data_IF_256564529343
#
_entry.id   IF_256564529343
#
_cell.length_a   1.000
_cell.length_b   1.000
_cell.length_c   1.000
_cell.angle_alpha   90.00
_cell.angle_beta   90.00
_cell.angle_gamma   90.00
#
_symmetry.space_group_name_H-M   'P 1'
#
loop_
_entity.id
_entity.type
_entity.pdbx_description
1 polymer ?
#
# COMPACT_ATOMS: atom_id res chain seq x y z
N UNK A 1 -6.53 -21.27 -24.24
CA UNK A 1 -4.97 -20.89 -23.90
C UNK A 1 -4.99 -19.94 -22.61
N UNK A 2 -4.17 -20.28 -21.90
CA UNK A 2 -4.01 -19.77 -20.49
C UNK A 2 -2.92 -18.57 -20.61
N UNK A 3 -3.70 -17.21 -19.86
CA UNK A 3 -3.33 -15.79 -19.84
C UNK A 3 -2.49 -15.62 -19.01
N UNK A 4 -1.12 -15.38 -19.08
CA UNK A 4 0.01 -15.38 -18.79
C UNK A 4 0.35 -13.72 -17.98
N UNK A 5 0.09 -12.90 -16.89
CA UNK A 5 0.32 -11.90 -16.43
C UNK A 5 2.29 -11.70 -16.19
N UNK A 6 2.89 -11.00 -17.10
CA UNK A 6 4.17 -10.69 -17.09
C UNK A 6 3.81 -9.54 -16.08
N UNK A 7 5.32 -9.55 -14.77
CA UNK A 7 5.89 -8.87 -14.41
C UNK A 7 6.52 -7.73 -15.12
N UNK A 8 7.09 -6.53 -14.87
CA UNK A 8 8.03 -5.65 -15.35
C UNK A 8 9.73 -5.82 -16.09
N UNK A 9 10.06 -6.80 -14.74
CA UNK A 9 11.38 -7.54 -15.21
C UNK A 9 11.78 -8.32 -16.28
N UNK A 10 10.61 -9.30 -16.34
CA UNK A 10 10.15 -9.95 -17.60
C UNK A 10 9.80 -9.43 -18.75
N UNK A 11 9.06 -8.38 -18.59
CA UNK A 11 8.87 -7.30 -19.98
C UNK A 11 10.19 -6.55 -20.49
N UNK A 12 10.99 -6.81 -19.57
CA UNK A 12 12.44 -5.62 -19.98
C UNK A 12 13.56 -6.54 -19.96
N UNK A 13 13.20 -8.11 -20.02
CA UNK A 13 13.86 -8.58 -20.51
C UNK A 13 13.44 -9.11 -21.87
N UNK A 14 12.47 -9.75 -22.35
CA UNK A 14 11.51 -9.63 -23.54
C UNK A 14 11.70 -8.68 -24.22
N UNK A 15 12.11 -6.74 -24.60
CA UNK A 15 12.75 -6.15 -25.16
C UNK A 15 13.57 -5.53 -25.19
N UNK A 16 14.87 -6.72 -24.56
CA UNK A 16 16.16 -6.53 -24.92
C UNK A 16 16.48 -5.30 -23.83
N UNK A 17 16.04 -4.54 -23.08
CA UNK A 17 16.34 -3.84 -21.99
C UNK A 17 17.12 -4.59 -21.16
N UNK A 18 16.98 -5.28 -20.61
CA UNK A 18 18.02 -6.32 -19.02
C UNK A 18 17.89 -7.71 -19.97
N UNK A 19 19.00 -8.43 -19.34
CA UNK A 19 19.34 -10.04 -20.05
C UNK A 19 19.13 -10.92 -18.63
N UNK A 20 17.99 -11.79 -19.12
CA UNK A 20 17.58 -12.22 -18.02
C UNK A 20 17.77 -14.14 -18.79
N UNK A 21 18.71 -14.90 -19.01
CA UNK A 21 18.83 -16.33 -19.00
C UNK A 21 17.27 -17.11 -18.93
N UNK A 22 16.62 -16.93 -17.33
CA UNK A 22 16.00 -17.94 -17.48
C UNK A 22 14.30 -17.56 -18.56
N UNK A 23 14.16 -16.43 -18.11
CA UNK A 23 13.49 -15.76 -19.65
C UNK A 23 13.42 -16.17 -20.90
N UNK A 24 15.22 -16.37 -21.31
CA UNK A 24 15.16 -16.57 -23.19
C UNK A 24 14.95 -17.74 -22.98
N UNK A 25 15.54 -18.83 -21.71
CA UNK A 25 15.27 -20.34 -22.32
C UNK A 25 13.75 -20.59 -21.49
N UNK A 26 12.90 -19.95 -21.65
CA UNK A 26 11.86 -20.44 -20.86
C UNK A 26 11.09 -20.91 -22.27
N UNK A 27 9.63 -21.36 -22.11
CA UNK A 27 8.77 -21.63 -22.88
C UNK A 27 7.43 -20.33 -22.97
N UNK A 28 8.16 -19.33 -22.55
CA UNK A 28 6.98 -18.19 -22.30
C UNK A 28 6.15 -17.81 -23.56
N UNK A 29 6.63 -17.96 -24.75
CA UNK A 29 6.36 -17.19 -26.05
C UNK A 29 5.11 -18.48 -26.39
N UNK A 30 4.68 -19.62 -25.54
CA UNK A 30 3.98 -20.44 -25.90
C UNK A 30 2.77 -19.94 -25.24
N UNK A 31 2.32 -18.94 -24.85
CA UNK A 31 1.08 -18.44 -23.90
C UNK A 31 0.64 -17.00 -24.42
N UNK A 32 -0.41 -17.11 -24.21
CA UNK A 32 -0.89 -15.14 -24.25
C UNK A 32 -0.53 -14.44 -23.07
N UNK A 33 0.55 -13.55 -23.02
CA UNK A 33 1.52 -12.89 -22.89
C UNK A 33 0.18 -11.48 -22.36
N UNK A 34 0.08 -10.83 -21.45
CA UNK A 34 -0.06 -9.95 -20.92
C UNK A 34 0.66 -9.02 -19.85
N UNK A 35 0.25 -7.87 -20.20
CA UNK A 35 1.14 -6.92 -19.18
C UNK A 35 -0.61 -6.04 -18.40
N UNK A 36 -0.26 -5.36 -17.10
CA UNK A 36 -1.35 -4.54 -16.82
C UNK A 36 -1.12 -3.06 -16.75
N UNK A 37 -2.36 -1.92 -16.73
CA UNK A 37 -1.57 -1.01 -16.52
C UNK A 37 -1.01 -0.32 -15.44
N UNK A 38 -1.04 -1.21 -14.17
CA UNK A 38 -0.14 -0.86 -13.13
C UNK A 38 1.75 -1.24 -13.80
N UNK A 39 2.00 -2.26 -13.93
CA UNK A 39 3.22 -2.27 -14.77
C UNK A 39 3.48 -1.49 -15.86
N UNK A 40 2.69 -0.65 -16.53
CA UNK A 40 3.35 -0.28 -17.62
C UNK A 40 3.46 1.57 -17.19
N UNK A 41 2.69 2.15 -15.69
CA UNK A 41 3.39 3.05 -15.04
C UNK A 41 4.03 2.89 -14.57
N UNK A 42 4.39 1.47 -13.92
CA UNK A 42 6.00 1.42 -13.53
C UNK A 42 7.04 1.64 -14.68
N UNK A 43 6.87 1.16 -15.45
CA UNK A 43 7.56 1.73 -16.51
C UNK A 43 7.77 2.59 -17.31
N UNK A 44 6.51 3.46 -17.55
CA UNK A 44 6.91 4.81 -18.02
C UNK A 44 7.50 5.76 -16.66
N UNK A 45 7.53 5.63 -15.46
CA UNK A 45 7.56 6.30 -14.55
C UNK A 45 9.41 6.15 -14.69
N UNK A 46 9.96 4.86 -14.61
CA UNK A 46 11.27 4.02 -14.76
C UNK A 46 11.65 4.91 -15.61
N UNK A 47 10.81 4.86 -16.79
CA UNK A 47 12.23 5.48 -17.71
C UNK A 47 11.74 7.20 -18.38
N UNK A 48 11.43 7.41 -17.32
CA UNK A 48 11.00 9.15 -17.57
C UNK A 48 11.32 10.12 -18.59
N UNK A 49 12.62 9.56 -18.61
CA UNK A 49 13.90 10.31 -19.23
C UNK A 49 14.48 9.91 -20.27
N UNK A 50 14.18 8.50 -20.66
CA UNK A 50 14.31 7.53 -22.05
C UNK A 50 13.33 7.36 -22.36
N UNK A 51 12.94 8.13 -23.72
CA UNK A 51 11.71 7.57 -24.61
C UNK A 51 11.82 6.59 -25.20
N UNK A 52 13.46 6.21 -25.58
CA UNK A 52 13.30 4.72 -26.59
C UNK A 52 12.78 3.69 -26.10
N UNK A 53 13.64 3.70 -24.21
CA UNK A 53 13.41 2.35 -23.24
C UNK A 53 11.76 2.85 -23.29
N UNK A 54 11.40 3.25 -22.78
CA UNK A 54 9.88 3.75 -23.24
C UNK A 54 8.75 3.05 -24.51
N UNK A 55 9.36 3.28 -25.23
CA UNK A 55 8.93 3.09 -26.84
C UNK A 55 9.57 1.47 -27.09
N UNK A 56 10.37 0.71 -26.65
CA UNK A 56 10.78 -0.89 -26.34
C UNK A 56 9.67 -1.14 -25.80
N UNK A 57 9.00 -1.11 -24.43
CA UNK A 57 8.12 -1.73 -24.00
C UNK A 57 6.88 -1.65 -24.00
N UNK A 58 6.10 -0.23 -25.05
CA UNK A 58 5.27 -0.11 -25.60
C UNK A 58 4.66 -1.21 -26.79
N UNK A 59 5.70 -1.19 -28.05
CA UNK A 59 5.38 -1.70 -29.06
C UNK A 59 5.18 -2.60 -29.15
N UNK A 60 5.92 -3.92 -28.40
CA UNK A 60 5.16 -5.00 -28.39
C UNK A 60 3.36 -4.72 -27.71
N UNK A 61 2.96 -4.39 -27.23
CA UNK A 61 1.31 -3.67 -26.34
C UNK A 61 0.67 -3.42 -28.05
N UNK A 62 1.76 -2.19 -28.97
CA UNK A 62 0.61 -1.97 -29.63
C UNK A 62 0.46 -2.81 -30.79
N UNK A 63 1.56 -3.40 -31.37
CA UNK A 63 1.63 -4.59 -32.42
C UNK A 63 0.61 -5.81 -32.17
N UNK A 64 0.48 -5.66 -30.72
CA UNK A 64 -0.71 -6.88 -31.02
C UNK A 64 -0.10 -7.80 -29.75
N UNK A 65 1.42 -8.16 -29.54
CA UNK A 65 2.14 -9.17 -29.32
C UNK A 65 1.49 -9.68 -27.68
N UNK A 66 1.77 -8.69 -26.72
CA UNK A 66 1.36 -8.52 -25.49
C UNK A 66 0.17 -7.62 -25.17
N UNK A 67 -0.91 -8.49 -24.78
CA UNK A 67 -2.66 -8.09 -24.25
C UNK A 67 -2.28 -7.12 -23.59
N UNK A 68 -2.79 -5.70 -22.88
CA UNK A 68 -2.59 -5.23 -22.58
C UNK A 68 -4.19 -5.48 -21.45
N UNK A 69 -4.14 -5.32 -20.18
CA UNK A 69 -5.01 -5.78 -19.27
C UNK A 69 -5.09 -4.55 -18.45
N UNK A 70 -6.36 -3.46 -18.49
CA UNK A 70 -6.83 -2.23 -17.88
C UNK A 70 -7.38 -2.93 -16.42
N UNK A 71 -6.42 -2.32 -15.64
CA UNK A 71 -6.79 -2.04 -14.02
C UNK A 71 -7.31 -0.93 -13.68
N UNK A 72 -8.80 -0.75 -13.23
CA UNK A 72 -9.11 0.39 -12.93
C UNK A 72 -9.12 1.30 -12.44
N UNK A 73 -7.94 1.22 -11.46
CA UNK A 73 -7.70 2.01 -10.52
C UNK A 73 -6.19 2.98 -11.08
N UNK A 74 -5.98 2.14 -12.29
CA UNK A 74 -4.34 2.80 -12.93
C UNK A 74 -4.99 3.03 -14.31
N UNK A 75 -6.18 3.70 -14.72
CA UNK A 75 -6.37 3.64 -16.33
C UNK A 75 -5.02 4.67 -17.10
N UNK A 76 -4.63 3.67 -18.03
CA UNK A 76 -3.89 4.43 -19.17
C UNK A 76 -4.80 4.37 -20.43
N UNK A 77 -5.09 5.36 -20.82
CA UNK A 77 -5.76 5.41 -22.57
C UNK A 77 -4.76 4.79 -23.65
N UNK A 78 -5.68 4.34 -24.68
CA UNK A 78 -5.21 3.59 -26.07
C UNK A 78 -4.31 5.09 -26.70
N UNK A 79 -4.97 6.17 -26.38
CA UNK A 79 -4.53 7.17 -27.45
C UNK A 79 -3.45 7.91 -26.94
N UNK A 80 -2.78 7.82 -25.35
CA UNK A 80 -1.58 7.96 -24.64
C UNK A 80 -0.51 7.35 -24.87
N UNK A 81 -0.54 6.12 -25.18
CA UNK A 81 0.59 4.89 -25.77
C UNK A 81 0.37 4.94 -27.24
N UNK A 82 -0.19 5.50 -27.93
CA UNK A 82 -0.10 5.95 -29.32
C UNK A 82 0.97 7.17 -29.57
N UNK A 83 0.76 8.19 -28.56
CA UNK A 83 1.58 9.01 -28.45
C UNK A 83 2.80 8.96 -28.65
N UNK A 84 3.02 8.61 -27.14
CA UNK A 84 4.19 7.73 -26.94
C UNK A 84 5.16 6.78 -27.36
N UNK A 85 4.35 5.86 -28.61
CA UNK A 85 4.83 4.95 -29.12
C UNK A 85 5.78 6.04 -30.75
N UNK A 86 4.65 6.64 -31.28
CA UNK A 86 4.80 7.38 -32.49
C UNK A 86 5.83 8.51 -32.17
N UNK A 87 5.85 9.15 -30.97
CA UNK A 87 7.03 10.86 -31.05
C UNK A 87 8.29 10.66 -31.21
N UNK A 88 8.93 11.61 -31.25
CA UNK A 88 10.16 11.97 -32.12
C UNK A 88 11.13 11.73 -30.70
N UNK A 89 10.48 12.90 -30.29
CA UNK A 89 10.92 13.26 -28.93
C UNK A 89 10.30 13.81 -27.80
N UNK A 90 10.92 13.33 -26.42
CA UNK A 90 10.75 13.04 -25.13
C UNK A 90 9.75 14.39 -24.84
N UNK A 91 10.62 15.48 -25.17
CA UNK A 91 9.61 16.70 -25.01
C UNK A 91 7.71 17.08 -25.47
N UNK A 92 7.76 16.30 -26.38
CA UNK A 92 6.11 16.21 -27.53
C UNK A 92 5.64 15.73 -26.41
N UNK A 93 5.64 14.31 -25.26
CA UNK A 93 5.18 13.70 -24.64
C UNK A 93 5.44 13.80 -22.84
N UNK A 94 5.93 15.01 -22.81
CA UNK A 94 6.44 15.09 -21.45
C UNK A 94 6.18 15.27 -20.13
N UNK A 95 4.16 15.95 -21.16
CA UNK A 95 2.94 16.08 -20.44
C UNK A 95 2.46 14.53 -19.64
N UNK A 96 2.20 14.07 -21.13
CA UNK A 96 2.18 11.85 -20.86
C UNK A 96 2.83 12.03 -19.65
N UNK A 97 3.85 11.72 -19.46
CA UNK A 97 5.09 11.12 -18.67
C UNK A 97 4.48 11.82 -17.38
N UNK A 98 4.85 12.97 -17.24
CA UNK A 98 4.53 13.41 -15.84
C UNK A 98 3.26 13.59 -15.28
N UNK A 99 1.89 13.39 -16.16
CA UNK A 99 0.29 12.73 -15.77
C UNK A 99 0.82 11.23 -14.98
N UNK A 100 1.36 10.23 -15.84
CA UNK A 100 1.84 9.46 -15.37
C UNK A 100 2.18 9.32 -13.96
N UNK A 101 3.49 9.74 -14.06
CA UNK A 101 4.21 10.01 -12.59
C UNK A 101 2.97 10.26 -11.38
N UNK A 102 2.13 11.29 -12.21
CA UNK A 102 1.52 12.11 -11.17
C UNK A 102 0.30 11.08 -10.37
N UNK A 103 -0.38 10.28 -11.27
CA UNK A 103 -1.05 9.41 -11.08
C UNK A 103 -0.15 7.93 -10.29
N UNK A 104 0.93 7.56 -10.75
CA UNK A 104 1.17 6.73 -9.77
C UNK A 104 1.79 7.60 -8.24
N UNK A 105 2.44 8.01 -7.96
CA UNK A 105 2.80 8.85 -6.99
C UNK A 105 0.84 9.38 -5.82
N UNK A 106 0.07 9.07 -6.95
CA UNK A 106 -1.45 9.58 -6.49
C UNK A 106 -2.14 7.79 -5.80
N UNK A 107 -1.72 6.94 -6.00
CA UNK A 107 -2.14 5.87 -5.86
C UNK A 107 -1.26 5.03 -5.22
N UNK A 108 -0.02 5.34 -4.82
CA UNK A 108 0.63 4.88 -3.66
C UNK A 108 0.05 5.44 -2.48
N UNK A 109 0.07 6.83 -2.83
CA UNK A 109 -0.22 7.61 -1.37
C UNK A 109 -1.56 7.03 -0.92
N UNK A 110 -2.53 6.86 -1.71
CA UNK A 110 -4.38 6.06 -1.26
C UNK A 110 -3.53 4.88 -0.87
N UNK A 111 -2.98 4.03 -1.38
CA UNK A 111 -2.44 3.09 -0.42
C UNK A 111 -2.12 3.46 0.88
N UNK A 112 -0.68 4.03 0.54
CA UNK A 112 -0.15 4.33 2.15
C UNK A 112 -1.08 4.99 3.30
N UNK A 113 -2.08 5.67 2.67
CA UNK A 113 -3.22 5.97 3.61
C UNK A 113 -3.79 4.82 3.84
N UNK A 114 -4.64 3.73 2.77
CA UNK A 114 -5.74 3.32 3.12
C UNK A 114 -4.92 2.10 4.48
N UNK A 115 -3.92 1.64 4.32
CA UNK A 115 -3.23 0.65 4.93
C UNK A 115 -2.44 1.54 6.26
N UNK A 116 -2.40 2.77 6.43
CA UNK A 116 -2.04 3.51 7.56
C UNK A 116 -3.59 3.85 8.31
N UNK A 117 -4.47 3.49 8.00
CA UNK A 117 -5.84 3.54 8.21
C UNK A 117 -6.31 2.16 9.12
N UNK A 118 -5.78 0.74 8.51
CA UNK A 118 -6.00 -0.13 8.63
C UNK A 118 -4.48 -0.77 10.03
N UNK A 119 -4.01 0.10 9.80
CA UNK A 119 -2.59 -0.37 10.73
C UNK A 119 -2.90 0.60 12.25
N UNK A 120 -3.40 1.41 12.11
CA UNK A 120 -3.65 2.61 13.35
C UNK A 120 -4.97 1.97 14.13
N UNK A 121 -5.76 1.94 13.05
CA UNK A 121 -6.90 1.41 13.77
C UNK A 121 -7.06 0.04 15.21
N UNK A 122 -5.91 -0.90 14.25
CA UNK A 122 -5.96 -1.84 15.30
C UNK A 122 -5.22 -1.97 16.37
N UNK A 123 -4.21 -0.95 16.16
CA UNK A 123 -3.27 -0.49 16.88
C UNK A 123 -3.95 0.48 18.17
N UNK A 124 -5.30 0.92 17.87
CA UNK A 124 -6.08 1.73 18.95
C UNK A 124 -6.51 0.51 19.84
N UNK A 125 -7.35 -0.54 19.15
CA UNK A 125 -7.80 -1.51 19.89
C UNK A 125 -6.57 -2.10 20.67
N UNK A 126 -5.37 -2.42 20.26
CA UNK A 126 -4.14 -3.02 21.12
C UNK A 126 -3.97 -2.05 22.46
N UNK A 127 -3.77 -0.97 21.86
CA UNK A 127 -3.46 0.31 23.33
C UNK A 127 -4.78 0.19 23.93
N UNK A 128 -5.86 0.26 23.73
CA UNK A 128 -6.87 0.50 25.01
C UNK A 128 -7.33 -0.53 25.69
N UNK A 129 -7.18 -2.32 25.06
CA UNK A 129 -6.78 -3.20 26.28
C UNK A 129 -5.69 -2.93 26.88
N UNK A 130 -4.31 -2.07 26.34
CA UNK A 130 -3.58 -1.72 27.20
C UNK A 130 -3.56 -1.20 28.71
N UNK A 131 -4.83 -0.41 29.06
CA UNK A 131 -5.16 0.31 29.84
C UNK A 131 -5.68 1.87 29.35
N UNK A 132 -6.25 1.45 28.26
CA UNK A 132 -6.37 3.24 27.61
C UNK A 132 -8.05 2.63 27.50
N UNK A 133 -8.85 1.79 27.86
CA UNK A 133 -10.32 1.66 27.88
C UNK A 133 -10.89 2.23 29.08
N UNK A 134 -12.45 2.81 28.61
CA UNK A 134 -12.97 2.88 29.77
C UNK A 134 -14.66 1.91 29.79
N UNK A 135 -14.17 1.16 31.36
CA UNK A 135 -15.14 0.31 32.02
C UNK A 135 -16.74 0.90 32.04
N UNK A 136 -16.84 2.47 31.97
CA UNK A 136 -17.79 3.02 31.85
C UNK A 136 -18.61 2.91 30.28
N UNK A 137 -19.83 2.09 29.89
CA UNK A 137 -20.15 2.51 28.69
C UNK A 137 -20.10 4.08 27.57
N UNK A 138 -20.91 4.95 28.21
CA UNK A 138 -21.21 6.19 27.61
C UNK A 138 -19.25 6.81 27.25
N UNK A 139 -18.23 6.36 28.26
CA UNK A 139 -17.39 7.06 27.82
C UNK A 139 -16.25 6.28 26.62
N UNK A 140 -16.62 5.27 26.51
CA UNK A 140 -15.93 4.02 25.82
C UNK A 140 -16.86 4.47 24.14
N UNK A 141 -17.84 4.76 24.15
CA UNK A 141 -18.76 5.41 23.22
C UNK A 141 -18.61 6.49 22.75
N UNK A 142 -18.00 7.51 23.72
CA UNK A 142 -17.26 9.07 23.39
C UNK A 142 -16.18 8.93 23.08
N UNK A 143 -15.44 7.77 23.34
CA UNK A 143 -13.50 7.44 22.60
C UNK A 143 -13.68 6.98 21.49
N UNK A 144 -14.61 6.27 20.97
CA UNK A 144 -14.85 5.23 19.37
C UNK A 144 -15.20 6.13 18.94
N UNK A 145 -16.42 7.06 18.89
CA UNK A 145 -17.04 8.93 18.11
C UNK A 145 -15.34 9.50 18.17
N UNK A 146 -14.60 9.97 18.79
CA UNK A 146 -13.51 10.27 18.84
C UNK A 146 -12.38 10.07 17.46
N UNK A 147 -11.97 8.33 18.12
CA UNK A 147 -11.22 7.90 17.12
C UNK A 147 -11.94 8.08 15.66
N UNK A 148 -13.23 7.50 15.71
CA UNK A 148 -13.67 8.08 14.10
C UNK A 148 -13.28 9.10 13.75
N UNK A 149 -13.79 10.31 14.58
CA UNK A 149 -13.74 11.84 13.95
C UNK A 149 -12.53 12.27 13.39
N UNK A 150 -11.49 11.77 14.09
CA UNK A 150 -9.87 11.60 14.63
C UNK A 150 -9.42 11.11 12.62
N UNK A 151 -9.74 10.14 12.35
CA UNK A 151 -9.49 9.81 11.52
C UNK A 151 -10.32 10.53 10.35
N UNK A 152 -11.75 10.11 9.68
CA UNK A 152 -12.25 10.91 9.13
C UNK A 152 -11.90 12.25 8.82
N UNK A 153 -11.70 13.28 9.69
CA UNK A 153 -11.18 14.61 9.80
C UNK A 153 -10.01 14.69 9.06
N UNK A 154 -9.21 14.14 9.22
CA UNK A 154 -7.40 14.04 8.77
C UNK A 154 -7.64 12.98 7.66
N UNK A 155 -8.33 12.41 6.97
CA UNK A 155 -8.38 11.88 5.69
C UNK A 155 -7.35 12.61 4.65
N UNK A 156 -7.80 13.57 4.52
CA UNK A 156 -7.20 14.17 3.11
C UNK A 156 -6.00 15.43 3.33
N UNK A 157 -5.94 15.31 4.77
CA UNK A 157 -4.45 15.60 5.50
C UNK A 157 -3.59 14.66 4.56
N UNK A 158 -3.62 13.48 5.30
CA UNK A 158 -3.33 12.45 5.54
C UNK A 158 -2.83 12.17 3.80
N UNK A 159 -3.66 12.22 2.95
CA UNK A 159 -3.49 11.77 1.69
C UNK A 159 -2.56 12.73 0.77
N UNK A 160 -2.78 14.35 1.07
CA UNK A 160 -1.98 15.10 0.61
C UNK A 160 -0.48 15.16 1.00
N UNK A 161 -0.42 14.91 2.20
CA UNK A 161 1.09 14.61 3.25
C UNK A 161 1.85 13.69 2.28
N UNK A 162 0.84 12.46 2.27
CA UNK A 162 1.52 11.09 1.72
C UNK A 162 2.44 11.96 0.04
N UNK A 163 1.45 12.28 -0.64
CA UNK A 163 1.29 12.45 -1.82
C UNK A 163 2.60 13.47 -2.28
N UNK A 164 2.71 14.51 -1.26
CA UNK A 164 4.10 15.32 -1.34
C UNK A 164 5.49 14.69 -0.88
N UNK A 165 5.05 14.08 0.45
CA UNK A 165 6.49 13.02 0.53
C UNK A 165 7.14 12.16 -0.54
N UNK A 166 6.31 11.09 -1.40
CA UNK A 166 6.42 10.68 -2.45
C UNK A 166 6.94 11.38 -3.05
N UNK A 167 6.25 12.51 -3.70
CA UNK A 167 6.53 13.40 -4.85
C UNK A 167 7.96 14.04 -5.08
N UNK A 168 8.29 14.08 -3.21
CA UNK A 168 9.80 14.50 -2.74
C UNK A 168 10.72 13.41 -3.02
N UNK A 169 10.43 12.09 -2.33
CA UNK A 169 11.12 10.80 -2.50
C UNK A 169 11.33 10.82 -4.21
N UNK A 170 10.33 11.14 -5.00
CA UNK A 170 10.92 10.88 -6.32
C UNK A 170 11.56 11.53 -7.04
N UNK A 171 11.74 12.91 -6.76
CA UNK A 171 12.76 14.20 -7.17
C UNK A 171 14.46 13.15 -6.74
N UNK A 172 14.36 13.23 -5.49
CA UNK A 172 15.81 12.75 -4.54
C UNK A 172 16.43 11.08 -5.24
N UNK A 173 15.42 10.30 -5.50
CA UNK A 173 15.66 8.94 -6.21
C UNK A 173 15.67 8.04 -4.55
N UNK A 174 15.15 8.36 -3.70
CA UNK A 174 14.58 7.91 -2.59
C UNK A 174 12.99 7.40 -1.74
N UNK A 175 12.25 7.33 -2.79
CA UNK A 175 10.65 6.90 -2.64
C UNK A 175 10.56 6.14 -1.72
N UNK A 176 11.25 5.19 -1.43
CA UNK A 176 10.82 4.13 -0.41
C UNK A 176 11.23 4.55 0.88
N UNK A 177 12.27 5.67 0.99
CA UNK A 177 12.93 5.82 2.33
C UNK A 177 11.40 7.03 2.72
N UNK A 178 11.48 8.05 1.62
CA UNK A 178 10.52 8.73 2.03
C UNK A 178 9.31 8.54 2.38
N UNK A 179 8.48 7.96 2.10
CA UNK A 179 7.14 7.01 2.74
C UNK A 179 6.81 6.23 3.66
N UNK A 180 8.33 5.69 3.70
CA UNK A 180 8.49 4.92 5.51
C UNK A 180 8.66 5.95 6.07
N UNK A 181 9.70 7.03 5.90
CA UNK A 181 9.31 8.26 7.40
C UNK A 181 7.76 8.41 7.01
N UNK A 182 6.99 8.76 6.02
CA UNK A 182 5.97 9.23 6.45
C UNK A 182 4.82 8.82 6.85
N UNK A 183 4.52 7.65 6.78
CA UNK A 183 4.06 6.66 7.24
C UNK A 183 4.57 6.20 8.87
N UNK A 184 5.55 6.66 9.80
CA UNK A 184 5.86 6.57 10.64
C UNK A 184 5.41 7.96 11.49
N UNK A 185 5.80 9.61 10.78
CA UNK A 185 5.49 10.86 11.07
C UNK A 185 3.97 10.88 11.58
N UNK A 186 2.59 9.90 10.74
CA UNK A 186 1.90 10.08 10.57
C UNK A 186 0.95 8.98 11.54
N UNK A 187 1.98 8.16 11.46
CA UNK A 187 1.60 7.08 12.54
C UNK A 187 1.40 7.40 14.42
N UNK A 188 2.70 8.53 14.39
CA UNK A 188 3.01 8.53 15.56
C UNK A 188 2.05 9.90 15.96
N UNK A 189 1.91 10.65 15.18
CA UNK A 189 0.88 11.81 15.65
C UNK A 189 -0.95 11.14 15.90
N UNK A 190 -1.03 10.57 14.74
CA UNK A 190 -2.56 9.44 14.79
C UNK A 190 -2.14 9.19 16.73
N UNK A 191 -1.20 8.52 17.02
CA UNK A 191 -1.17 7.74 18.14
C UNK A 191 -1.05 8.66 19.86
N UNK A 192 -0.67 10.13 19.52
CA UNK A 192 -0.37 11.08 20.52
C UNK A 192 -2.13 11.74 20.80
N UNK A 193 -2.16 11.93 19.50
CA UNK A 193 -3.97 12.36 19.20
C UNK A 193 -5.28 11.49 19.57
N UNK A 194 -4.46 10.28 19.72
CA UNK A 194 -5.36 9.37 20.46
C UNK A 194 -5.42 9.25 22.21
N UNK A 195 -4.00 9.23 22.36
CA UNK A 195 -4.00 9.84 23.63
C UNK A 195 -4.13 10.74 24.42
N UNK A 196 -4.17 11.70 23.54
CA UNK A 196 -5.12 13.17 23.75
C UNK A 196 -6.76 13.10 24.35
N UNK A 197 -6.91 11.97 23.24
CA UNK A 197 -8.50 12.00 23.04
C UNK A 197 -8.96 11.45 24.05
N UNK A 198 -8.22 10.26 24.40
CA UNK A 198 -8.58 9.62 26.02
C UNK A 198 -8.02 10.17 27.04
N UNK A 199 -7.56 11.02 27.48
CA UNK A 199 -7.62 11.70 28.66
C UNK A 199 -8.39 13.12 28.59
N UNK A 200 -9.23 13.78 27.08
CA UNK A 200 -10.51 14.53 27.38
C UNK A 200 -11.41 13.94 27.54
N UNK A 201 -11.60 12.86 27.01
CA UNK A 201 -12.79 11.89 27.76
C UNK A 201 -12.71 12.05 29.78
N UNK A 202 -11.72 11.18 30.15
CA UNK A 202 -11.34 11.21 31.23
C UNK A 202 -11.47 12.37 32.26
N UNK A 203 -11.33 13.45 31.56
CA UNK A 203 -11.04 14.86 32.38
C UNK A 203 -12.37 15.51 31.89
N UNK A 204 -12.96 15.27 31.74
CA UNK A 204 -14.50 15.80 30.82
C UNK A 204 -14.19 17.08 30.10
N UNK A 205 -13.53 17.02 29.38
CA UNK A 205 -12.63 18.25 28.40
C UNK A 205 -12.91 18.07 27.09
N UNK A 206 -13.72 17.56 26.70
CA UNK A 206 -14.45 16.62 24.95
C UNK A 206 -15.53 17.99 24.82
N UNK A 207 -15.95 18.72 25.37
CA UNK A 207 -16.49 19.86 25.20
C UNK A 207 -16.64 21.48 25.42
N UNK A 208 -15.53 21.58 25.46
CA UNK A 208 -14.58 23.06 26.29
C UNK A 208 -15.17 23.89 25.33
N UNK A 209 -16.04 25.16 26.13
CA UNK A 209 -16.01 26.42 26.04
C UNK A 209 -14.91 26.79 27.26
N UNK A 210 -13.77 27.53 27.08
CA UNK A 210 -13.17 28.25 28.10
C UNK A 210 -12.73 27.74 29.42
N UNK A 211 -12.83 27.19 30.37
CA UNK A 211 -12.26 26.87 31.45
C UNK A 211 -11.03 27.07 32.28
N UNK A 212 -10.16 27.28 32.51
CA UNK A 212 -8.47 27.43 32.46
C UNK A 212 -8.83 26.02 33.80
N UNK A 213 -9.19 26.02 34.77
CA UNK A 213 -9.04 24.73 35.38
C UNK A 213 -9.19 23.46 34.94
N UNK A 214 -9.77 23.28 34.21
CA UNK A 214 -10.21 22.03 33.08
C UNK A 214 -9.00 22.09 32.39
N UNK A 215 -8.83 22.86 31.58
CA UNK A 215 -7.70 22.77 30.56
C UNK A 215 -6.29 22.66 31.58
N UNK A 216 -6.11 22.91 32.98
CA UNK A 216 -5.21 22.19 33.65
C UNK A 216 -5.16 21.16 34.28
N UNK A 217 -6.64 20.73 34.47
CA UNK A 217 -6.57 19.15 34.57
C UNK A 217 -5.71 18.15 33.73
N UNK A 218 -6.60 18.86 32.37
CA UNK A 218 -6.58 17.77 30.94
C UNK A 218 -5.09 17.69 31.05
N UNK A 219 -4.28 18.49 31.16
CA UNK A 219 -2.77 19.40 30.82
C UNK A 219 -1.65 18.27 32.01
N UNK A 220 -2.25 18.44 33.49
CA UNK A 220 -1.73 17.79 34.58
C UNK A 220 -2.42 16.01 34.38
N UNK A 221 -3.06 15.41 34.12
CA UNK A 221 -3.45 14.49 33.37
C UNK A 221 -2.75 13.52 32.42
N UNK A 222 -2.21 14.51 31.04
CA UNK A 222 -1.15 13.81 30.20
C UNK A 222 -0.03 13.90 30.89
N UNK A 223 0.53 14.85 31.33
CA UNK A 223 1.49 15.03 32.05
C UNK A 223 2.15 14.16 32.95
N UNK A 224 1.56 13.64 33.60
CA UNK A 224 1.58 12.28 34.90
C UNK A 224 1.57 11.29 34.11
N UNK A 225 0.78 10.92 32.74
CA UNK A 225 0.64 9.53 32.34
C UNK A 225 1.82 9.02 31.73
N UNK A 226 2.22 7.42 31.41
CA UNK A 226 3.42 6.81 31.18
C UNK A 226 3.23 6.44 29.82
N UNK A 227 2.42 6.81 29.02
CA UNK A 227 2.26 6.73 27.37
C UNK A 227 3.51 6.96 26.72
N UNK A 228 4.27 8.18 27.03
CA UNK A 228 5.13 8.35 26.12
C UNK A 228 6.30 7.28 26.38
N UNK A 229 6.50 7.12 27.57
CA UNK A 229 7.66 5.91 28.40
C UNK A 229 7.66 4.91 27.91
N UNK A 230 5.86 4.48 27.53
CA UNK A 230 6.21 3.09 27.35
C UNK A 230 6.22 3.52 25.54
N UNK A 231 5.88 4.53 24.94
CA UNK A 231 5.49 4.26 23.70
C UNK A 231 7.30 4.89 22.58
N UNK A 232 7.79 5.17 23.59
CA UNK A 232 10.17 5.85 23.32
C UNK A 232 10.24 4.78 22.46
N UNK A 233 9.97 3.67 23.57
CA UNK A 233 10.90 2.00 22.99
C UNK A 233 10.06 1.69 21.46
N UNK A 234 9.16 2.19 21.21
CA UNK A 234 8.82 1.83 19.71
C UNK A 234 8.75 2.77 18.86
N UNK A 235 9.18 3.83 18.98
CA UNK A 235 9.28 5.19 18.19
C UNK A 235 9.68 4.54 16.69
N UNK A 236 11.30 3.99 16.60
CA UNK A 236 11.09 3.67 15.32
C UNK A 236 10.60 2.52 14.57
N UNK A 237 9.42 2.01 14.82
CA UNK A 237 8.83 0.80 14.58
C UNK A 237 7.02 0.58 16.03
N UNK A 238 6.36 1.33 15.37
CA UNK A 238 5.08 1.76 16.75
C UNK A 238 4.06 0.36 16.32
N UNK A 239 3.95 -0.02 15.27
CA UNK A 239 3.24 -1.08 15.17
C UNK A 239 4.48 -2.43 16.05
N UNK A 240 4.95 -2.82 16.08
CA UNK A 240 5.71 -3.45 17.08
C UNK A 240 5.09 -3.55 18.51
N UNK A 241 4.25 -2.93 18.71
CA UNK A 241 3.74 -2.67 20.42
C UNK A 241 2.56 -3.85 20.40
N UNK A 242 2.14 -4.20 18.67
CA UNK A 242 1.21 -4.98 18.62
C UNK A 242 1.77 -6.36 18.46
N UNK A 243 3.26 -6.57 18.14
CA UNK A 243 3.71 -7.82 18.05
C UNK A 243 3.67 -8.71 19.65
N UNK A 244 3.64 -8.30 20.71
CA UNK A 244 3.26 -8.78 21.56
C UNK A 244 2.77 -9.89 21.92
N UNK A 245 2.68 -11.10 22.43
CA UNK A 245 2.25 -12.47 22.77
C UNK A 245 0.60 -12.00 23.61
N UNK A 246 1.11 -11.14 24.03
CA UNK A 246 -0.59 -10.81 25.25
C UNK A 246 -1.96 -10.00 24.35
N UNK A 247 -1.24 -9.54 23.38
CA UNK A 247 -1.93 -8.84 22.39
C UNK A 247 -2.39 -9.49 20.97
N UNK A 248 -1.82 -10.84 20.84
CA UNK A 248 -2.10 -11.77 19.91
C UNK A 248 -4.00 -11.90 19.44
N UNK A 249 -4.49 -12.15 20.81
CA UNK A 249 -5.88 -12.46 20.80
C UNK A 249 -6.91 -11.54 20.27
N UNK A 250 -6.54 -10.21 20.45
CA UNK A 250 -6.94 -8.84 19.99
C UNK A 250 -6.42 -8.34 18.93
N UNK A 251 -5.20 -8.68 18.40
CA UNK A 251 -5.01 -8.61 16.85
C UNK A 251 -5.81 -9.48 15.70
N UNK A 252 -5.84 -10.63 16.23
CA UNK A 252 -6.33 -11.71 15.51
C UNK A 252 -7.79 -11.53 15.47
N UNK A 253 -8.72 -11.63 16.49
CA UNK A 253 -10.15 -10.37 16.69
C UNK A 253 -10.46 -9.26 15.33
N UNK A 254 -8.90 -8.56 15.67
CA UNK A 254 -9.14 -6.94 14.89
C UNK A 254 -9.05 -7.32 13.46
N UNK A 255 -8.05 -8.27 12.90
CA UNK A 255 -7.72 -8.85 11.54
C UNK A 255 -9.32 -9.39 11.18
N UNK A 256 -9.84 -10.39 11.87
CA UNK A 256 -10.86 -10.90 11.55
C UNK A 256 -12.05 -10.19 10.95
N UNK A 257 -12.43 -9.24 12.32
CA UNK A 257 -13.58 -8.31 11.85
C UNK A 257 -13.02 -7.02 10.61
N UNK A 258 -11.90 -6.86 10.52
CA UNK A 258 -11.35 -6.13 8.99
C UNK A 258 -11.67 -6.77 7.84
N UNK A 259 -11.15 -8.08 8.14
CA UNK A 259 -11.62 -8.71 6.79
C UNK A 259 -12.90 -9.20 6.34
N UNK A 260 -13.59 -9.44 7.55
CA UNK A 260 -15.50 -9.61 7.11
C UNK A 260 -15.81 -8.17 6.77
N UNK A 261 -15.61 -7.01 7.32
CA UNK A 261 -15.84 -5.84 7.04
C UNK A 261 -15.81 -5.11 5.35
N UNK A 262 -14.12 -5.11 5.12
CA UNK A 262 -14.18 -4.97 3.74
C UNK A 262 -14.58 -5.92 2.95
N UNK A 263 -14.87 -7.26 3.32
CA UNK A 263 -14.84 -8.19 2.30
C UNK A 263 -16.79 -7.33 1.39
N UNK A 264 -16.37 -7.91 0.04
CA UNK A 264 -17.76 -7.29 -1.16
C UNK A 264 -17.40 -5.37 -1.45
N UNK A 265 -16.32 -4.68 -0.79
CA UNK A 265 -16.19 -3.40 -1.29
C UNK A 265 -15.20 -3.97 -2.52
N UNK A 266 -16.85 -2.73 -3.39
CA UNK A 266 -16.16 -2.62 -4.67
C UNK A 266 -14.58 -2.29 -5.27
N UNK A 267 -14.48 -3.36 -6.18
CA UNK A 267 -13.16 -2.96 -6.55
C UNK A 267 -12.31 -4.07 -6.14
N UNK A 268 -12.57 -4.39 -5.08
CA UNK A 268 -11.66 -5.96 -3.98
C UNK A 268 -12.18 -7.25 -4.58
N UNK A 269 -11.16 -7.73 -4.92
CA UNK A 269 -11.36 -9.40 -5.74
C UNK A 269 -11.20 -10.38 -4.14
N UNK A 270 -11.08 -11.33 -3.72
CA UNK A 270 -10.79 -12.33 -2.86
C UNK A 270 -9.07 -11.90 -2.55
N UNK A 271 -8.94 -12.27 -3.87
CA UNK A 271 -6.87 -12.47 -3.56
C UNK A 271 -6.57 -10.75 -3.36
N UNK A 272 -6.89 -10.09 -3.89
CA UNK A 272 -6.43 -8.41 -3.32
C UNK A 272 -6.12 -8.21 -2.29
N UNK A 273 -7.90 -9.04 -1.74
CA UNK A 273 -8.31 -8.79 -0.12
C UNK A 273 -7.44 -9.60 0.96
N UNK A 274 -7.11 -10.82 0.49
CA UNK A 274 -5.85 -11.84 1.17
C UNK A 274 -4.88 -11.00 1.13
N UNK A 275 -4.37 -10.72 -0.38
CA UNK A 275 -3.13 -9.98 -0.22
C UNK A 275 -2.92 -8.88 0.68
N UNK A 276 -3.91 -7.91 0.59
CA UNK A 276 -3.96 -6.85 1.68
C UNK A 276 -3.66 -7.15 3.51
N UNK A 277 -4.84 -8.33 3.31
CA UNK A 277 -4.69 -8.63 4.68
C UNK A 277 -3.97 -9.20 5.57
N UNK A 278 -2.80 -10.05 4.30
CA UNK A 278 -1.80 -10.58 4.92
C UNK A 278 -0.55 -9.30 4.95
N UNK A 279 -0.53 -8.47 4.11
CA UNK A 279 0.65 -6.92 4.80
C UNK A 279 0.33 -6.70 6.13
N UNK A 280 -0.97 -6.77 6.46
CA UNK A 280 -1.80 -5.68 7.75
C UNK A 280 -1.15 -7.09 8.48
N UNK A 281 -1.24 -8.06 8.48
CA UNK A 281 -1.29 -9.27 9.37
C UNK A 281 0.39 -9.76 9.55
N UNK A 282 1.24 -9.15 8.53
CA UNK A 282 2.81 -9.46 8.99
C UNK A 282 3.32 -8.09 9.67
N UNK A 283 2.70 -7.07 8.80
CA UNK A 283 2.90 -5.85 10.16
C UNK A 283 2.46 -6.13 11.42
N UNK A 284 1.62 -6.41 12.22
CA UNK A 284 1.20 -6.78 13.49
C UNK A 284 2.06 -8.03 13.79
N UNK A 285 2.13 -8.81 13.43
CA UNK A 285 2.37 -10.13 14.39
C UNK A 285 4.32 -10.18 13.60
N UNK A 286 4.63 -9.65 13.12
CA UNK A 286 6.45 -9.49 12.68
C UNK A 286 7.04 -7.96 12.57
N UNK A 287 6.33 -7.13 12.46
CA UNK A 287 6.76 -5.90 13.05
C UNK A 287 7.11 -5.27 11.30
N UNK A 288 6.72 -5.79 10.38
CA UNK A 288 7.22 -5.98 9.22
C UNK A 288 6.64 -4.50 8.64
N UNK A 289 7.80 -3.83 7.78
CA UNK A 289 7.39 -2.54 7.25
C UNK A 289 6.68 -2.74 5.95
N UNK A 290 6.10 -2.12 5.15
CA UNK A 290 5.64 -2.09 3.95
C UNK A 290 6.37 -1.62 3.00
N UNK A 291 6.52 -2.49 1.60
CA UNK A 291 7.50 -2.44 0.48
C UNK A 291 7.30 -1.11 -0.94
N UNK A 292 8.05 -0.71 -1.01
CA UNK A 292 7.69 0.13 -2.59
C UNK A 292 6.43 -0.28 -3.06
N UNK A 293 6.58 -1.80 -3.63
CA UNK A 293 6.03 -2.17 -4.47
C UNK A 293 4.43 -2.71 -4.07
N UNK A 294 4.76 -2.55 -3.11
CA UNK A 294 3.06 -3.51 -2.72
C UNK A 294 1.62 -3.37 -3.41
N UNK A 295 1.81 -1.60 -3.44
CA UNK A 295 0.32 -1.21 -4.34
C UNK A 295 0.47 -1.87 -5.48
N UNK A 296 1.81 -1.42 -6.36
CA UNK A 296 1.54 -2.00 -7.89
C UNK A 296 1.39 -4.03 -7.76
N UNK A 297 2.04 -4.46 -7.08
CA UNK A 297 1.42 -5.97 -6.71
C UNK A 297 0.34 -6.48 -6.68
N UNK A 298 -0.26 -5.48 -5.21
CA UNK A 298 -1.58 -5.70 -5.45
C UNK A 298 -2.86 -5.67 -6.07
N UNK A 299 -2.23 -4.31 -7.14
CA UNK A 299 -3.31 -3.85 -8.25
C UNK A 299 -2.92 -5.16 -9.24
N UNK A 300 -1.48 -5.63 -9.37
CA UNK A 300 -1.73 -6.60 -10.59
C UNK A 300 -2.55 -7.74 -9.92
N UNK A 301 -2.29 -8.15 -8.71
CA UNK A 301 -3.69 -8.90 -8.27
C UNK A 301 -4.86 -9.22 -8.29
N UNK A 302 -5.47 -8.35 -8.49
CA UNK A 302 -6.56 -7.77 -8.75
C UNK A 302 -7.30 -8.38 -10.56
N UNK A 303 -6.01 -8.72 -11.24
CA UNK A 303 -6.27 -9.49 -12.65
C UNK A 303 -6.31 -11.11 -13.03
N UNK A 304 -6.07 -11.26 -11.20
CA UNK A 304 -6.10 -12.79 -11.12
C UNK A 304 -8.12 -13.13 -10.82
N UNK A 305 -8.67 -12.07 -10.73
CA UNK A 305 -10.27 -12.75 -11.21
C UNK A 305 -10.72 -12.85 -12.50
N UNK A 306 -9.93 -12.70 -13.81
CA UNK A 306 -9.97 -12.94 -14.34
C UNK A 306 -9.93 -14.50 -15.14
N UNK A 307 -10.65 -15.13 -16.13
CA UNK A 307 -10.56 -16.45 -16.26
C UNK A 307 -9.56 -16.92 -16.67
N UNK A 308 -8.90 -17.62 -16.07
CA UNK A 308 -7.42 -18.98 -16.73
C UNK A 308 -6.24 -17.61 -16.57
N UNK A 309 -5.88 -16.99 -15.89
CA UNK A 309 -4.74 -15.87 -15.55
C UNK A 309 -3.80 -16.39 -14.51
N UNK A 310 -3.01 -16.62 -14.97
CA UNK A 310 -1.72 -16.67 -13.71
C UNK A 310 -0.90 -15.18 -13.53
N UNK A 311 -0.20 -15.38 -12.89
CA UNK A 311 1.00 -14.01 -12.37
C UNK A 311 2.19 -14.88 -13.08
N UNK A 312 3.62 -14.13 -13.71
CA UNK A 312 4.47 -14.45 -13.44
C UNK A 312 5.60 -13.36 -13.33
N UNK A 313 6.50 -13.31 -12.23
CA UNK A 313 7.45 -12.42 -11.33
C UNK A 313 8.77 -13.09 -11.57
N UNK A 314 9.73 -12.27 -11.65
CA UNK A 314 10.81 -12.49 -11.25
C UNK A 314 11.06 -11.31 -9.63
N UNK A 315 10.23 -11.06 -9.39
CA UNK A 315 10.35 -10.40 -8.00
C UNK A 315 10.24 -11.50 -6.87
N UNK A 316 11.26 -11.74 -5.76
CA UNK A 316 11.01 -12.89 -4.97
C UNK A 316 10.34 -12.24 -3.62
N UNK A 317 10.09 -10.84 -3.45
CA UNK A 317 8.96 -10.19 -2.41
C UNK A 317 7.62 -10.90 -3.21
N UNK A 318 7.23 -10.03 -4.46
CA UNK A 318 6.03 -11.09 -4.76
C UNK A 318 5.96 -12.48 -4.97
N UNK A 319 7.26 -13.35 -5.10
CA UNK A 319 6.83 -14.72 -5.20
C UNK A 319 6.64 -15.45 -3.74
N UNK A 320 6.96 -14.66 -2.73
CA UNK A 320 6.33 -15.18 -1.79
C UNK A 320 5.50 -14.60 -1.21
N UNK A 321 4.98 -14.19 -1.60
CA UNK A 321 3.55 -13.43 -1.43
C UNK A 321 2.27 -14.43 -2.60
N UNK A 322 2.66 -14.99 -4.10
CA UNK A 322 1.98 -15.49 -4.54
C UNK A 322 1.63 -16.91 -4.23
N UNK A 323 2.92 -17.78 -2.87
CA UNK A 323 3.07 -18.48 -2.91
C UNK A 323 1.71 -19.47 -2.15
N UNK A 324 1.00 -18.37 -0.81
CA UNK A 324 -0.02 -18.62 -0.31
C UNK A 324 -1.29 -17.95 -0.69
N UNK A 325 -0.70 -17.04 -1.57
CA UNK A 325 -2.13 -16.00 -2.24
C UNK A 325 -2.96 -17.03 -3.41
N UNK A 326 -2.10 -17.68 -4.12
CA UNK A 326 -2.05 -18.38 -5.47
C UNK A 326 -1.19 -19.23 -5.98
N UNK A 327 -1.48 -19.98 -5.47
CA UNK A 327 -0.07 -21.17 -5.34
C UNK A 327 0.12 -21.69 -6.73
N UNK A 328 -1.17 -21.96 -8.04
CA UNK A 328 -0.69 -21.67 -9.23
C UNK A 328 -0.23 -21.19 -10.15
N UNK A 329 0.12 -19.85 -9.60
CA UNK A 329 1.07 -18.61 -10.22
C UNK A 329 2.32 -19.58 -9.79
N UNK A 330 3.09 -18.91 -8.57
CA UNK A 330 4.02 -19.34 -7.84
C UNK A 330 4.22 -20.93 -8.27
N UNK A 331 3.39 -21.99 -8.55
CA UNK A 331 4.04 -22.99 -9.57
C UNK A 331 4.24 -22.97 -10.27
N UNK A 332 3.79 -22.07 -11.66
CA UNK A 332 3.92 -22.27 -12.69
C UNK A 332 5.63 -21.48 -13.04
N UNK A 333 5.74 -19.92 -11.86
CA UNK A 333 6.63 -19.70 -11.89
C UNK A 333 8.07 -20.67 -11.27
N UNK A 334 7.89 -21.78 -11.08
CA UNK A 334 8.30 -22.70 -10.51
C UNK A 334 9.22 -23.67 -11.68
N UNK A 335 7.93 -24.03 -12.09
CA UNK A 335 7.85 -24.54 -13.58
C UNK A 335 9.17 -23.82 -14.43
N UNK A 336 9.15 -22.50 -14.75
CA UNK A 336 9.78 -22.11 -15.66
C UNK A 336 11.34 -21.50 -14.84
N UNK A 337 11.32 -21.95 -13.66
CA UNK A 337 12.90 -21.97 -12.98
C UNK A 337 13.11 -20.32 -12.92
N UNK A 338 11.83 -19.38 -12.39
CA UNK A 338 12.15 -18.15 -11.48
C UNK A 338 12.01 -18.18 -10.53
N UNK A 339 11.65 -19.13 -9.65
CA UNK A 339 12.04 -19.30 -8.21
C UNK A 339 13.44 -19.56 -7.43
N UNK A 340 14.66 -19.91 -6.75
CA UNK A 340 15.23 -20.31 -6.56
C UNK A 340 15.45 -20.40 -5.12
#
# INVERSE_FOLDING_TARGET
MSRMIIDTNILYSLVGLSTNQKIINSPIDQFKLSITTPSLIEVISKYCNDLGAVKKCISPIINGNIELISIGHTPISNEFLYRLHFSDKIDEVKDIIDNVRALKISREAEFYRFILILVVSGLFEVIREDGYKFDNDVQNQSQLSLVQTLLESNMELILDFFKDELRNGYINGNEQQSALKAFETMLIGLLHAFHVNYHMIKTDTVNISGSQDRLKNLYDSIKNDNFDKKFKKYMENPISLACKKKHESVVDNYLKEMEEGISGARGLTKNSLSFLMSKVEDAYKNGRKLRKNDIFDFLIVISLNMPDTLILTLDKGFLKDLKDLHPNSYKKCLDFGFVN
#
